data_IF_243125452578
#
_entry.id   IF_243125452578
#
_cell.length_a   1.000
_cell.length_b   1.000
_cell.length_c   1.000
_cell.angle_alpha   90.00
_cell.angle_beta   90.00
_cell.angle_gamma   90.00
#
_symmetry.space_group_name_H-M   'P 1'
#
loop_
_entity.id
_entity.type
_entity.pdbx_description
1 polymer ?
#
# COMPACT_ATOMS: atom_id res chain seq x y z
N UNK A 1 -46.34 76.71 3.93
CA UNK A 1 -46.32 75.75 4.92
C UNK A 1 -45.80 74.61 3.91
N UNK A 2 -46.07 73.88 2.76
CA UNK A 2 -45.92 72.72 1.91
C UNK A 2 -44.54 72.11 1.38
N UNK A 3 -44.01 73.80 1.37
CA UNK A 3 -42.83 73.49 0.29
C UNK A 3 -41.45 73.51 1.55
N UNK A 4 -41.91 73.39 2.56
CA UNK A 4 -40.96 73.23 3.65
C UNK A 4 -40.74 72.29 4.32
N UNK A 5 -42.00 71.30 4.37
CA UNK A 5 -42.26 70.10 4.53
C UNK A 5 -41.77 68.53 2.98
N UNK A 6 -41.48 69.20 1.90
CA UNK A 6 -41.26 68.56 1.02
C UNK A 6 -39.68 68.52 1.30
N UNK A 7 -39.01 70.46 1.54
CA UNK A 7 -37.84 69.75 1.53
C UNK A 7 -36.67 69.39 2.80
N UNK A 8 -37.70 68.97 4.07
CA UNK A 8 -37.27 68.23 5.16
C UNK A 8 -37.20 66.49 4.69
N UNK A 9 -38.58 66.41 4.16
CA UNK A 9 -38.64 65.04 2.91
C UNK A 9 -37.80 64.45 2.16
N UNK A 10 -37.35 65.19 1.21
CA UNK A 10 -35.98 65.43 0.62
C UNK A 10 -34.47 65.06 1.27
N UNK A 11 -34.58 66.39 1.78
CA UNK A 11 -33.53 66.04 3.35
C UNK A 11 -33.14 64.48 3.78
N UNK A 12 -34.19 63.92 4.77
CA UNK A 12 -34.76 63.01 4.95
C UNK A 12 -34.04 61.62 3.93
N UNK A 13 -34.64 61.64 2.91
CA UNK A 13 -34.66 60.59 1.75
C UNK A 13 -32.48 60.80 1.31
N UNK A 14 -32.37 61.93 1.28
CA UNK A 14 -30.64 62.02 0.89
C UNK A 14 -30.21 60.75 2.06
N UNK A 15 -30.50 61.60 2.97
CA UNK A 15 -29.71 61.25 4.55
C UNK A 15 -30.11 59.41 4.74
N UNK A 16 -31.16 59.05 4.21
CA UNK A 16 -31.28 57.53 4.07
C UNK A 16 -30.63 56.52 3.11
N UNK A 17 -30.03 57.79 1.86
CA UNK A 17 -29.50 56.93 0.65
C UNK A 17 -27.90 57.09 1.24
N UNK A 18 -27.89 57.84 1.63
CA UNK A 18 -26.35 58.32 2.35
C UNK A 18 -26.19 57.01 3.40
N UNK A 19 -26.96 56.66 3.75
CA UNK A 19 -26.73 55.56 5.15
C UNK A 19 -26.56 54.69 4.48
N UNK A 20 -27.95 54.03 3.18
CA UNK A 20 -27.14 53.01 2.41
C UNK A 20 -26.13 52.59 2.02
N UNK A 21 -25.72 53.48 1.20
CA UNK A 21 -24.02 53.58 0.68
C UNK A 21 -23.04 53.75 1.38
N UNK A 22 -22.84 53.81 2.61
CA UNK A 22 -22.35 52.87 3.57
C UNK A 22 -22.36 52.32 4.20
N UNK A 23 -23.58 51.75 4.51
CA UNK A 23 -23.45 50.05 4.67
C UNK A 23 -23.00 49.12 3.67
N UNK A 24 -23.18 49.43 2.89
CA UNK A 24 -22.80 49.12 1.32
C UNK A 24 -21.42 48.72 0.91
N UNK A 25 -21.09 50.11 1.08
CA UNK A 25 -19.06 49.70 1.52
C UNK A 25 -18.85 49.24 2.56
N UNK A 26 -19.50 48.96 3.34
CA UNK A 26 -19.22 48.46 5.01
C UNK A 26 -19.06 46.90 4.41
N UNK A 27 -19.96 46.44 3.73
CA UNK A 27 -20.33 45.25 2.89
C UNK A 27 -19.51 44.70 2.33
N UNK A 28 -19.50 45.63 1.30
CA UNK A 28 -17.69 45.40 0.18
C UNK A 28 -16.96 45.00 0.81
N UNK A 29 -16.39 46.14 1.81
CA UNK A 29 -15.34 46.06 2.86
C UNK A 29 -14.83 44.53 3.20
N UNK A 30 -16.05 44.11 4.29
CA UNK A 30 -16.04 42.64 4.82
C UNK A 30 -15.88 41.56 3.90
N UNK A 31 -16.34 41.66 2.60
CA UNK A 31 -16.39 40.53 1.37
C UNK A 31 -14.41 40.72 0.69
N UNK A 32 -14.06 41.90 0.45
CA UNK A 32 -13.27 41.77 0.53
C UNK A 32 -11.48 41.60 1.72
N UNK A 33 -12.01 41.16 3.00
CA UNK A 33 -11.71 41.00 3.67
C UNK A 33 -11.94 38.84 4.14
N UNK A 34 -13.45 39.13 3.68
CA UNK A 34 -13.00 37.38 3.38
C UNK A 34 -12.18 36.85 2.49
N UNK A 35 -12.13 37.31 1.41
CA UNK A 35 -11.33 36.83 0.36
C UNK A 35 -9.98 36.93 0.46
N UNK A 36 -9.40 37.74 1.00
CA UNK A 36 -7.97 37.61 1.45
C UNK A 36 -7.61 36.92 2.62
N UNK A 37 -8.29 36.58 3.37
CA UNK A 37 -8.30 35.07 4.30
C UNK A 37 -8.31 33.80 3.59
N UNK A 38 -9.44 34.02 2.69
CA UNK A 38 -9.53 32.87 2.08
C UNK A 38 -8.43 32.27 0.66
N UNK A 39 -7.61 33.70 0.33
CA UNK A 39 -6.52 33.43 -0.55
C UNK A 39 -4.85 32.53 1.11
N UNK A 40 -5.23 33.64 1.95
CA UNK A 40 -3.85 33.06 2.93
C UNK A 40 -4.51 31.46 3.08
N UNK A 41 -5.55 31.13 3.49
CA UNK A 41 -5.56 29.44 3.66
C UNK A 41 -5.44 28.89 2.80
N UNK A 42 -5.68 29.27 1.11
CA UNK A 42 -5.26 28.32 -0.04
C UNK A 42 -3.85 28.45 0.09
N UNK A 43 -3.31 29.58 0.02
CA UNK A 43 -1.72 29.66 0.00
C UNK A 43 -0.81 28.90 1.62
N UNK A 44 -1.29 28.67 2.73
CA UNK A 44 -1.40 28.05 3.83
C UNK A 44 -1.23 26.43 3.20
N UNK A 45 -2.36 25.97 2.21
CA UNK A 45 -2.66 24.35 1.88
C UNK A 45 -1.56 24.59 0.96
N UNK A 46 -1.15 25.30 -0.06
CA UNK A 46 -0.22 24.91 -0.72
C UNK A 46 1.32 24.50 -0.22
N UNK A 47 1.24 25.30 1.01
CA UNK A 47 3.05 24.95 1.60
C UNK A 47 2.91 23.80 2.13
N UNK A 48 1.56 23.57 2.45
CA UNK A 48 1.71 21.95 2.93
C UNK A 48 1.80 20.91 2.41
N UNK A 49 0.90 21.04 1.17
CA UNK A 49 1.37 20.11 0.15
C UNK A 49 2.62 19.76 -0.22
N UNK A 50 3.24 20.95 -0.24
CA UNK A 50 4.40 20.86 -1.11
C UNK A 50 5.39 20.12 0.00
N UNK A 51 5.33 20.25 0.99
CA UNK A 51 6.00 20.01 2.54
C UNK A 51 5.50 18.47 2.49
N UNK A 52 4.19 18.21 2.06
CA UNK A 52 4.34 16.63 2.56
C UNK A 52 5.00 15.89 1.01
N UNK A 53 4.87 16.65 -0.28
CA UNK A 53 5.41 16.36 -1.00
C UNK A 53 7.15 16.15 -1.44
N UNK A 54 7.71 17.23 -0.47
CA UNK A 54 9.29 16.91 0.04
C UNK A 54 9.07 15.12 0.88
N UNK A 55 8.27 15.16 1.68
CA UNK A 55 8.55 14.24 2.54
C UNK A 55 8.37 13.11 2.24
N UNK A 56 7.16 12.84 1.15
CA UNK A 56 6.95 11.59 0.34
C UNK A 56 8.50 11.31 -0.36
N UNK A 57 9.01 12.09 -1.33
CA UNK A 57 10.31 12.15 -2.19
C UNK A 57 11.58 11.77 -1.27
N UNK A 58 11.70 11.87 0.16
CA UNK A 58 12.68 12.00 0.56
C UNK A 58 12.19 10.51 1.22
N UNK A 59 11.48 10.14 1.67
CA UNK A 59 11.03 8.78 2.05
C UNK A 59 11.53 7.67 1.27
N UNK A 60 10.85 7.91 -0.43
CA UNK A 60 11.63 7.16 -1.44
C UNK A 60 12.79 7.21 -1.26
N UNK A 61 13.00 8.20 -1.00
CA UNK A 61 14.76 8.36 -1.25
C UNK A 61 15.59 7.40 0.09
N UNK A 62 15.15 7.37 1.04
CA UNK A 62 15.36 6.16 2.09
C UNK A 62 15.07 5.39 2.23
N UNK A 63 14.21 4.81 1.13
CA UNK A 63 13.52 3.37 0.67
C UNK A 63 14.42 2.99 -0.60
N UNK A 64 14.79 3.49 -1.45
CA UNK A 64 15.54 2.98 -2.64
C UNK A 64 17.00 2.63 -1.94
N UNK A 65 17.59 3.93 -1.34
CA UNK A 65 18.91 3.10 -0.61
C UNK A 65 19.12 1.90 -0.04
N UNK A 66 17.81 1.95 1.11
CA UNK A 66 17.65 0.66 1.89
C UNK A 66 17.38 -0.44 0.81
N UNK A 67 16.96 -0.53 -0.18
CA UNK A 67 16.36 -1.88 -0.64
C UNK A 67 17.83 -2.39 -1.49
N UNK A 68 18.71 -0.83 -2.31
CA UNK A 68 19.86 -1.25 -2.96
C UNK A 68 20.76 -1.62 -1.43
N UNK A 69 20.87 -1.48 -0.62
CA UNK A 69 21.99 -1.90 0.26
C UNK A 69 21.73 -3.25 0.64
N UNK A 70 20.08 -3.55 0.80
CA UNK A 70 19.77 -5.50 1.17
C UNK A 70 20.25 -6.07 -0.31
N UNK A 71 19.91 -5.42 -1.61
CA UNK A 71 19.81 -6.41 -3.00
C UNK A 71 21.82 -6.30 -3.20
N UNK A 72 22.21 -5.15 -3.51
CA UNK A 72 23.24 -5.35 -3.48
C UNK A 72 24.43 -5.44 -2.70
N UNK A 73 24.24 -5.32 -1.65
CA UNK A 73 25.46 -5.27 -0.68
C UNK A 73 25.10 -6.66 0.24
N UNK A 74 24.08 -6.60 0.78
CA UNK A 74 24.06 -7.67 1.59
C UNK A 74 23.64 -8.98 1.59
N UNK A 75 22.67 -8.93 -0.03
CA UNK A 75 22.76 -10.67 -0.62
C UNK A 75 24.29 -11.20 -0.97
N UNK A 76 25.00 -10.41 -1.61
CA UNK A 76 26.47 -11.24 -1.87
C UNK A 76 26.85 -11.53 -0.76
N UNK A 77 26.98 -10.71 0.50
CA UNK A 77 27.34 -11.30 1.56
C UNK A 77 26.61 -12.44 2.38
N UNK A 78 25.69 -12.43 2.13
CA UNK A 78 24.92 -13.91 2.38
C UNK A 78 25.59 -14.93 1.46
N UNK A 79 25.50 -14.65 0.27
CA UNK A 79 25.80 -16.06 -0.39
C UNK A 79 27.56 -16.58 -0.31
N UNK A 80 28.18 -15.70 0.07
CA UNK A 80 29.76 -15.90 0.48
C UNK A 80 29.75 -16.75 1.61
N UNK A 81 29.09 -15.69 2.75
CA UNK A 81 29.14 -16.56 4.33
C UNK A 81 27.73 -17.60 4.48
N UNK A 82 27.04 -17.59 3.76
CA UNK A 82 26.13 -18.79 4.08
C UNK A 82 25.34 -18.61 5.55
N UNK A 83 25.70 -17.23 6.37
CA UNK A 83 24.74 -16.85 7.35
C UNK A 83 23.54 -16.60 7.39
N UNK A 84 22.41 -16.82 8.40
CA UNK A 84 21.06 -16.80 7.93
C UNK A 84 20.78 -15.37 8.67
N UNK A 85 21.75 -14.72 9.41
CA UNK A 85 21.88 -13.28 9.91
C UNK A 85 21.36 -12.44 8.94
N UNK A 86 22.29 -12.47 7.52
CA UNK A 86 22.44 -11.60 6.69
C UNK A 86 20.82 -11.74 5.45
N UNK A 87 20.92 -13.12 5.49
CA UNK A 87 19.43 -13.15 4.69
C UNK A 87 18.07 -12.53 5.69
N UNK A 88 17.98 -12.66 6.57
CA UNK A 88 16.95 -12.47 7.20
C UNK A 88 16.95 -10.71 7.57
N UNK A 89 18.22 -10.14 7.45
CA UNK A 89 18.99 -8.77 7.64
C UNK A 89 18.19 -8.23 5.86
N UNK A 90 18.87 -8.62 5.00
CA UNK A 90 18.26 -8.30 3.54
C UNK A 90 16.84 -8.24 3.32
N UNK A 91 16.23 -9.16 3.85
CA UNK A 91 14.71 -9.39 3.63
C UNK A 91 13.89 -8.54 4.30
N UNK A 92 14.36 -7.74 5.51
CA UNK A 92 13.81 -6.90 6.73
C UNK A 92 14.06 -5.81 5.38
N UNK A 93 15.03 -5.50 4.89
CA UNK A 93 15.61 -4.21 4.33
C UNK A 93 14.75 -3.74 2.87
N UNK A 94 14.69 -4.88 2.49
CA UNK A 94 13.31 -4.88 1.29
C UNK A 94 12.53 -5.06 1.50
N UNK A 95 11.90 -5.44 3.06
CA UNK A 95 10.39 -5.82 2.96
C UNK A 95 10.42 -4.03 4.09
N UNK A 96 11.37 -3.14 3.92
CA UNK A 96 11.14 -2.14 4.78
C UNK A 96 11.19 -1.05 3.43
N UNK A 97 11.71 -1.22 2.40
CA UNK A 97 11.19 -0.51 1.30
C UNK A 97 9.68 -0.28 0.63
N UNK A 98 9.58 -1.47 0.22
CA UNK A 98 7.81 -1.99 0.18
C UNK A 98 6.96 -1.92 0.84
N UNK A 99 7.06 -1.27 2.09
CA UNK A 99 6.31 -0.82 3.18
C UNK A 99 6.45 0.82 3.18
N UNK A 100 7.50 0.93 2.78
CA UNK A 100 7.39 2.59 2.70
C UNK A 100 6.58 3.16 1.26
N UNK A 101 6.65 2.48 0.31
CA UNK A 101 6.66 2.72 -1.10
C UNK A 101 4.92 2.34 -1.30
N UNK A 102 4.51 1.33 0.15
CA UNK A 102 3.24 1.29 -0.08
C UNK A 102 2.36 2.51 0.64
N UNK A 103 3.16 3.02 1.74
CA UNK A 103 2.97 4.17 2.36
C UNK A 103 2.28 5.63 1.66
N UNK A 104 3.61 5.49 0.76
CA UNK A 104 3.73 6.46 -0.26
C UNK A 104 2.99 6.89 -1.61
N UNK A 105 2.56 5.52 -1.70
CA UNK A 105 2.04 5.58 -3.20
C UNK A 105 0.03 4.79 -2.90
N UNK A 106 0.08 4.25 -1.61
CA UNK A 106 -1.65 4.11 -0.89
C UNK A 106 -2.57 5.03 -2.07
N UNK A 107 -2.55 6.47 -1.70
CA UNK A 107 -3.74 7.16 -2.27
C UNK A 107 -3.34 7.13 -4.03
N UNK A 108 -2.58 6.94 -4.60
CA UNK A 108 -2.01 6.65 -6.43
C UNK A 108 -2.34 6.07 -7.07
N UNK A 109 -2.39 4.48 -6.27
CA UNK A 109 -2.49 3.54 -6.77
C UNK A 109 -3.68 3.37 -7.51
N UNK A 110 -4.82 3.49 -7.02
CA UNK A 110 -5.82 3.04 -7.38
C UNK A 110 -6.24 4.34 -8.44
N UNK A 111 -5.74 5.27 -8.83
CA UNK A 111 -6.14 6.37 -9.56
C UNK A 111 -5.28 6.05 -11.06
N UNK A 112 -4.34 5.24 -10.96
CA UNK A 112 -3.19 4.74 -11.90
C UNK A 112 -3.65 3.20 -12.86
N UNK A 113 -4.60 2.57 -12.09
CA UNK A 113 -4.66 1.02 -12.24
C UNK A 113 -5.63 1.40 -13.62
N UNK A 114 -5.06 0.54 -14.75
CA UNK A 114 -5.19 0.20 -15.98
C UNK A 114 -4.98 -1.09 -16.70
N UNK A 115 -6.01 -2.31 -16.82
CA UNK A 115 -6.15 -3.44 -17.38
C UNK A 115 -5.01 -3.57 -18.27
N UNK A 116 -5.29 -2.56 -19.58
CA UNK A 116 -4.37 -2.65 -20.85
C UNK A 116 -2.62 -2.31 -20.50
N UNK A 117 -2.51 -1.56 -19.19
CA UNK A 117 -1.15 -1.41 -18.94
C UNK A 117 -0.51 -2.69 -18.30
N UNK A 118 -1.44 -3.69 -17.26
CA UNK A 118 -1.34 -4.91 -16.61
C UNK A 118 -0.90 -5.73 -18.02
N UNK A 119 -1.65 -6.04 -18.40
CA UNK A 119 -1.21 -6.75 -19.90
C UNK A 119 -0.25 -6.78 -20.54
N UNK A 120 0.45 -5.22 -20.73
CA UNK A 120 1.83 -5.05 -21.22
C UNK A 120 2.68 -5.11 -20.17
N UNK A 121 2.94 -4.85 -18.73
CA UNK A 121 3.69 -5.43 -17.69
C UNK A 121 3.63 -7.05 -17.45
N UNK A 122 2.63 -7.59 -17.63
CA UNK A 122 2.75 -9.20 -17.65
C UNK A 122 3.41 -9.56 -18.64
N UNK A 123 3.55 -8.81 -20.10
CA UNK A 123 4.21 -9.56 -21.41
C UNK A 123 6.03 -9.21 -21.23
N UNK A 124 5.92 -8.32 -20.23
CA UNK A 124 7.36 -7.30 -20.17
C UNK A 124 8.15 -8.41 -18.89
N UNK A 125 7.82 -8.94 -17.89
CA UNK A 125 7.43 -9.83 -17.00
C UNK A 125 7.97 -10.99 -17.52
N UNK A 126 6.95 -11.21 -18.83
CA UNK A 126 7.31 -13.00 -19.09
C UNK A 126 8.61 -13.02 -19.83
N UNK A 127 8.83 -11.83 -20.30
CA UNK A 127 10.34 -11.39 -21.60
C UNK A 127 11.38 -11.05 -20.27
N UNK A 128 11.42 -10.72 -19.63
CA UNK A 128 12.18 -10.78 -18.64
C UNK A 128 12.70 -12.14 -18.20
N UNK A 129 12.07 -12.66 -17.62
CA UNK A 129 12.10 -13.90 -17.03
C UNK A 129 12.02 -15.18 -18.31
N UNK A 130 12.02 -14.90 -19.58
CA UNK A 130 12.69 -15.53 -20.70
C UNK A 130 14.24 -15.56 -20.51
N UNK A 131 14.37 -14.20 -20.48
CA UNK A 131 16.07 -13.95 -20.70
C UNK A 131 16.87 -14.41 -19.20
N UNK A 132 16.26 -14.47 -18.49
CA UNK A 132 16.70 -14.86 -17.20
C UNK A 132 16.88 -13.78 -16.37
N UNK A 133 16.78 -12.66 -16.95
CA UNK A 133 16.88 -11.21 -16.40
C UNK A 133 16.14 -11.01 -14.42
N UNK A 134 15.11 -11.42 -14.31
CA UNK A 134 14.20 -12.12 -13.51
C UNK A 134 14.29 -13.43 -12.60
N UNK A 135 15.29 -13.29 -11.16
CA UNK A 135 14.69 -14.73 -10.71
C UNK A 135 13.20 -15.18 -10.20
N UNK A 136 13.62 -16.07 -9.24
CA UNK A 136 11.47 -16.86 -8.90
C UNK A 136 11.63 -15.42 -7.85
N UNK A 137 10.61 -14.56 -7.46
CA UNK A 137 10.44 -13.59 -6.82
C UNK A 137 10.13 -14.43 -5.41
N UNK A 138 11.17 -15.16 -4.82
CA UNK A 138 10.64 -15.80 -3.35
C UNK A 138 11.78 -15.16 -2.32
N UNK A 139 10.96 -14.63 -1.59
CA UNK A 139 11.74 -13.42 -0.71
C UNK A 139 12.49 -14.59 0.67
N UNK A 140 11.75 -15.75 0.83
CA UNK A 140 12.58 -17.02 1.18
C UNK A 140 13.92 -17.26 0.78
N UNK A 141 15.09 -17.37 1.26
CA UNK A 141 16.17 -17.85 0.37
C UNK A 141 16.10 -16.85 -0.81
N UNK A 142 16.26 -15.74 -0.67
CA UNK A 142 16.27 -14.70 -2.18
C UNK A 142 17.70 -14.97 -2.47
N UNK A 143 17.86 -15.40 -3.95
CA UNK A 143 19.24 -15.07 -4.29
C UNK A 143 18.86 -14.05 -5.73
N UNK A 144 19.11 -12.72 -5.19
CA UNK A 144 18.82 -11.63 -6.36
C UNK A 144 20.02 -11.17 -7.22
N UNK A 145 20.32 -12.54 -7.93
CA UNK A 145 21.42 -12.70 -9.09
C UNK A 145 21.34 -11.28 -10.12
N UNK A 146 20.06 -10.80 -10.06
CA UNK A 146 20.33 -9.68 -11.27
C UNK A 146 20.27 -8.23 -10.75
N UNK A 147 20.56 -8.36 -9.44
CA UNK A 147 20.86 -6.72 -8.87
C UNK A 147 19.73 -6.03 -8.65
N UNK A 148 19.79 -4.83 -7.67
CA UNK A 148 18.41 -4.20 -6.97
C UNK A 148 17.76 -3.78 -7.99
N UNK A 149 18.22 -3.09 -9.89
CA UNK A 149 16.81 -2.62 -10.37
C UNK A 149 16.03 -3.20 -11.24
N UNK A 150 16.48 -4.92 -11.34
CA UNK A 150 15.65 -5.50 -12.13
C UNK A 150 14.72 -6.33 -11.22
N UNK A 151 15.31 -6.82 -10.23
CA UNK A 151 14.37 -7.20 -8.95
C UNK A 151 13.03 -6.38 -8.64
N UNK A 152 13.49 -5.11 -8.48
CA UNK A 152 12.48 -3.87 -7.74
C UNK A 152 11.45 -3.70 -9.09
N UNK A 153 12.08 -3.42 -10.19
CA UNK A 153 10.93 -3.89 -11.49
C UNK A 153 10.22 -5.17 -11.67
N UNK A 154 10.40 -6.12 -11.36
CA UNK A 154 9.60 -7.24 -11.69
C UNK A 154 8.66 -7.23 -10.27
N UNK A 155 9.41 -6.94 -9.28
CA UNK A 155 8.08 -6.77 -8.04
C UNK A 155 7.12 -5.80 -8.08
N UNK A 156 7.47 -4.57 -8.61
CA UNK A 156 6.66 -3.52 -8.25
C UNK A 156 5.51 -4.06 -9.83
N UNK A 157 5.91 -4.40 -10.90
CA UNK A 157 4.70 -4.76 -11.97
C UNK A 157 3.78 -6.15 -11.55
N UNK A 158 4.83 -6.79 -10.70
CA UNK A 158 3.96 -7.84 -10.17
C UNK A 158 2.82 -7.63 -9.03
N UNK A 159 3.11 -6.37 -8.49
CA UNK A 159 2.39 -5.50 -7.25
C UNK A 159 1.03 -4.86 -8.24
N UNK A 160 1.16 -4.08 -8.94
CA UNK A 160 0.60 -3.30 -9.94
C UNK A 160 -0.48 -4.63 -10.42
N UNK A 161 -0.11 -5.66 -11.28
CA UNK A 161 -0.89 -6.68 -12.00
C UNK A 161 -1.49 -7.07 -11.04
N UNK A 162 -1.16 -7.40 -9.88
CA UNK A 162 -2.40 -8.40 -8.61
C UNK A 162 -3.48 -6.68 -8.42
N UNK A 163 -3.17 -6.04 -7.82
CA UNK A 163 -4.01 -4.65 -7.86
C UNK A 163 -4.90 -4.79 -9.17
N UNK A 164 -4.63 -4.67 -10.27
CA UNK A 164 -5.64 -4.30 -11.38
C UNK A 164 -6.53 -5.65 -11.34
N UNK A 165 -6.05 -7.18 -11.28
CA UNK A 165 -6.54 -8.47 -11.29
C UNK A 165 -7.57 -8.05 -9.95
N UNK A 166 -7.41 -7.78 -8.88
CA UNK A 166 -8.07 -7.16 -7.51
C UNK A 166 -9.28 -6.14 -8.29
N UNK A 167 -9.15 -5.17 -8.40
CA UNK A 167 -10.03 -3.89 -8.46
C UNK A 167 -11.11 -4.69 -9.83
N UNK A 168 -10.53 -5.25 -11.25
CA UNK A 168 -11.38 -6.40 -12.15
C UNK A 168 -12.19 -7.21 -11.03
N UNK A 169 -11.51 -7.73 -10.29
CA UNK A 169 -12.51 -9.01 -9.96
C UNK A 169 -13.77 -7.94 -8.48
N UNK A 170 -13.44 -7.28 -7.96
CA UNK A 170 -14.26 -6.38 -7.13
C UNK A 170 -15.65 -5.91 -8.30
N UNK A 171 -15.45 -5.40 -9.14
CA UNK A 171 -16.40 -4.81 -10.41
C UNK A 171 -17.09 -6.26 -11.13
N UNK A 172 -16.63 -6.87 -11.37
CA UNK A 172 -17.57 -8.14 -12.14
C UNK A 172 -18.10 -8.87 -11.35
N UNK A 173 -17.73 -9.73 -9.25
CA UNK A 173 -18.36 -10.43 -9.10
C UNK A 173 -18.42 -10.56 -7.51
N UNK A 174 -19.25 -10.52 -6.88
CA UNK A 174 -19.22 -10.48 -5.34
C UNK A 174 -19.24 -11.97 -5.13
N UNK A 175 -17.33 -12.20 -4.82
CA UNK A 175 -17.29 -13.27 -3.93
C UNK A 175 -17.19 -13.18 -2.94
N UNK A 176 -18.12 -13.97 -2.43
CA UNK A 176 -17.97 -14.15 -0.61
C UNK A 176 -16.56 -15.00 -0.56
N UNK A 177 -16.02 -16.05 -1.15
CA UNK A 177 -14.49 -16.21 -0.41
C UNK A 177 -13.50 -15.07 -0.18
N UNK A 178 -13.04 -14.40 -2.05
CA UNK A 178 -12.30 -13.62 -1.74
C UNK A 178 -12.04 -12.38 -0.88
N UNK A 179 -13.74 -12.11 -0.51
CA UNK A 179 -14.33 -11.21 0.84
C UNK A 179 -13.75 -11.54 1.94
N UNK A 180 -14.38 -13.05 2.58
CA UNK A 180 -13.61 -13.36 3.25
C UNK A 180 -11.79 -13.54 3.58
N UNK A 181 -11.12 -14.04 2.30
CA UNK A 181 -9.89 -14.14 2.76
C UNK A 181 -9.43 -13.03 2.56
N UNK A 182 -10.08 -11.88 2.38
CA UNK A 182 -9.56 -10.38 2.30
C UNK A 182 -9.46 -9.78 3.73
N UNK A 183 -10.63 -10.14 4.10
CA UNK A 183 -11.20 -9.69 5.76
C UNK A 183 -10.28 -10.10 6.56
N UNK A 184 -9.81 -11.74 6.28
CA UNK A 184 -8.82 -12.45 7.42
C UNK A 184 -7.31 -12.28 6.99
N UNK A 185 -6.84 -11.38 6.26
CA UNK A 185 -5.51 -11.06 5.49
C UNK A 185 -4.54 -11.00 6.37
N UNK A 186 -4.72 -10.02 7.46
CA UNK A 186 -4.37 -9.78 8.45
C UNK A 186 -3.48 -11.28 9.39
N UNK A 187 -4.49 -11.84 9.37
CA UNK A 187 -4.47 -13.43 10.21
C UNK A 187 -3.64 -14.05 9.43
N UNK A 188 -4.38 -14.12 8.12
CA UNK A 188 -3.22 -14.94 7.01
C UNK A 188 -1.91 -14.90 7.05
N UNK A 189 -1.23 -13.84 6.83
CA UNK A 189 -0.12 -13.15 7.20
C UNK A 189 0.68 -13.26 8.52
N UNK A 190 0.23 -13.43 9.33
CA UNK A 190 0.56 -13.25 11.03
C UNK A 190 1.12 -14.96 10.83
N UNK A 191 0.34 -15.83 10.90
CA UNK A 191 -0.08 -17.18 11.01
C UNK A 191 0.84 -18.46 9.78
N UNK A 192 0.81 -17.69 8.60
CA UNK A 192 0.71 -18.05 7.27
C UNK A 192 2.22 -19.14 7.55
N UNK A 193 3.89 -18.42 7.81
CA UNK A 193 4.86 -19.73 8.40
C UNK A 193 4.66 -20.62 9.24
N UNK A 194 3.77 -20.41 10.66
CA UNK A 194 3.09 -21.29 11.49
C UNK A 194 2.19 -22.56 11.04
N UNK A 195 0.82 -22.16 10.09
CA UNK A 195 0.77 -22.70 9.16
C UNK A 195 1.44 -23.56 8.26
N UNK A 196 2.51 -23.11 7.07
CA UNK A 196 3.54 -23.98 6.81
C UNK A 196 4.03 -25.19 7.33
N UNK A 197 4.91 -24.61 8.85
CA UNK A 197 5.40 -25.24 9.42
C UNK A 197 4.51 -26.71 9.95
N UNK A 198 3.63 -26.39 10.39
CA UNK A 198 2.40 -27.26 10.82
C UNK A 198 2.23 -28.64 9.81
N UNK A 199 2.19 -28.00 8.61
CA UNK A 199 1.35 -28.81 6.95
C UNK A 199 2.57 -29.91 7.08
N UNK A 200 3.77 -29.12 6.88
CA UNK A 200 5.26 -29.64 6.60
C UNK A 200 5.27 -30.75 7.76
N UNK A 201 5.46 -30.75 9.48
CA UNK A 201 5.01 -32.01 9.99
C UNK A 201 3.96 -32.96 9.90
N UNK A 202 3.04 -32.26 9.50
CA UNK A 202 1.79 -33.55 9.22
C UNK A 202 2.28 -34.54 8.08
N UNK A 203 2.83 -33.50 7.19
CA UNK A 203 3.56 -34.34 6.37
C UNK A 203 4.79 -35.33 6.28
N UNK A 204 5.54 -35.04 7.08
CA UNK A 204 6.07 -35.96 7.36
C UNK A 204 5.60 -37.10 7.81
N UNK A 205 5.06 -37.23 9.28
CA UNK A 205 3.91 -37.87 9.71
C UNK A 205 3.27 -38.87 9.21
N UNK A 206 2.75 -38.86 8.02
CA UNK A 206 1.52 -39.06 6.50
C UNK A 206 2.75 -39.71 5.64
N UNK A 207 4.27 -39.95 5.65
CA UNK A 207 5.10 -40.29 4.98
C UNK A 207 5.55 -40.07 3.51
N UNK A 208 4.61 -38.20 3.61
CA UNK A 208 4.77 -37.63 2.24
C UNK A 208 6.30 -36.61 1.62
N UNK A 209 6.71 -36.55 2.81
CA UNK A 209 7.94 -35.53 2.70
C UNK A 209 8.74 -36.02 3.91
N UNK A 210 10.47 -35.76 3.58
CA UNK A 210 11.16 -36.12 4.64
C UNK A 210 11.55 -34.58 5.03
N UNK A 211 11.85 -34.04 6.48
CA UNK A 211 11.92 -33.03 7.35
C UNK A 211 13.25 -33.53 7.30
N UNK A 212 14.59 -32.99 6.79
CA UNK A 212 16.10 -32.55 6.58
C UNK A 212 16.27 -31.44 7.42
N UNK A 213 16.39 -31.20 8.74
CA UNK A 213 17.18 -29.46 9.04
C UNK A 213 17.95 -29.04 8.23
N UNK A 214 18.94 -29.84 7.65
CA UNK A 214 20.16 -29.36 7.00
C UNK A 214 19.40 -29.13 5.13
N UNK A 215 18.49 -29.35 4.78
CA UNK A 215 18.20 -29.37 3.02
C UNK A 215 17.10 -28.75 3.53
N UNK A 216 16.22 -27.77 2.34
CA UNK A 216 14.83 -27.16 1.99
C UNK A 216 14.19 -28.44 1.67
N UNK A 217 13.02 -28.48 2.38
CA UNK A 217 12.22 -29.78 2.24
C UNK A 217 11.86 -29.95 0.75
N UNK A 218 12.43 -31.08 0.03
CA UNK A 218 11.83 -31.15 -1.06
C UNK A 218 10.27 -31.48 -1.39
N UNK A 219 9.55 -30.48 -1.75
CA UNK A 219 8.22 -30.47 -1.68
C UNK A 219 7.61 -30.89 -2.86
N UNK A 220 6.55 -32.33 -2.55
CA UNK A 220 6.20 -33.47 -3.42
C UNK A 220 5.82 -32.74 -4.92
N UNK A 221 7.32 -33.37 -5.25
CA UNK A 221 6.97 -33.61 -7.03
C UNK A 221 5.78 -33.02 -7.65
N UNK A 222 4.69 -33.64 -7.00
CA UNK A 222 3.52 -33.88 -7.39
C UNK A 222 2.66 -32.62 -7.71
N UNK A 223 2.50 -32.09 -8.92
CA UNK A 223 1.94 -30.29 -9.18
C UNK A 223 0.43 -30.49 -8.36
N UNK A 224 -0.32 -31.48 -7.96
CA UNK A 224 -1.38 -31.27 -7.43
C UNK A 224 -1.49 -30.94 -6.28
N UNK A 225 0.19 -31.09 -5.66
CA UNK A 225 0.27 -31.24 -3.84
C UNK A 225 0.15 -29.93 -3.83
N UNK A 226 1.39 -28.92 -4.40
CA UNK A 226 1.35 -27.35 -4.20
C UNK A 226 0.15 -26.68 -3.99
N UNK A 227 -0.99 -26.55 -5.24
CA UNK A 227 -2.41 -25.94 -4.67
C UNK A 227 -3.15 -26.35 -3.08
N UNK A 228 -3.17 -27.88 -2.78
CA UNK A 228 -3.39 -28.32 -2.03
C UNK A 228 -2.90 -27.89 -0.81
N UNK A 229 -1.04 -27.55 -0.76
CA UNK A 229 -0.65 -26.79 0.50
C UNK A 229 -1.03 -25.63 0.65
N UNK A 230 -0.83 -24.89 -0.01
CA UNK A 230 -1.03 -23.24 -0.14
C UNK A 230 -2.79 -22.86 0.30
N UNK A 231 -3.81 -23.82 0.04
CA UNK A 231 -4.95 -24.11 0.22
C UNK A 231 -5.60 -23.86 1.78
N UNK A 232 -4.55 -25.36 2.57
CA UNK A 232 -4.81 -25.87 3.62
C UNK A 232 -3.95 -24.22 4.60
N UNK A 233 -2.69 -24.18 3.93
CA UNK A 233 -2.64 -22.91 4.74
C UNK A 233 -2.66 -21.52 5.16
N UNK A 234 -3.97 -21.81 4.36
CA UNK A 234 -4.43 -20.66 4.34
C UNK A 234 -5.95 -20.80 5.30
N UNK A 235 -6.59 -22.04 5.30
CA UNK A 235 -7.27 -22.11 6.16
C UNK A 235 -6.61 -22.50 7.66
N UNK A 236 -6.14 -22.72 7.67
CA UNK A 236 -5.59 -22.95 9.15
C UNK A 236 -4.85 -21.58 9.89
N UNK A 237 -4.64 -20.98 8.73
CA UNK A 237 -3.97 -19.45 9.36
C UNK A 237 -5.34 -18.35 9.57
N UNK A 238 -6.63 -18.91 9.13
CA UNK A 238 -8.03 -18.45 9.12
C UNK A 238 -8.15 -19.11 10.95
N UNK A 239 -8.08 -20.37 10.68
CA UNK A 239 -8.61 -20.55 12.21
C UNK A 239 -7.69 -20.09 13.23
N UNK A 240 -6.14 -20.33 13.26
CA UNK A 240 -5.87 -19.86 14.66
C UNK A 240 -5.95 -18.51 14.84
N UNK A 241 -6.08 -17.73 13.97
CA UNK A 241 -6.46 -16.56 14.16
C UNK A 241 -7.60 -16.29 14.81
N UNK A 242 -8.86 -16.53 14.19
CA UNK A 242 -10.27 -16.99 15.06
C UNK A 242 -10.28 -17.55 16.56
N UNK A 243 -9.27 -18.53 16.37
CA UNK A 243 -9.24 -19.50 17.93
C UNK A 243 -8.82 -18.41 18.92
N UNK A 244 -7.93 -17.37 18.67
CA UNK A 244 -7.10 -16.69 18.96
C UNK A 244 -7.94 -15.19 19.87
N UNK A 245 -9.05 -14.73 18.58
CA UNK A 245 -9.83 -13.93 19.06
C UNK A 245 -10.94 -14.53 20.28
N UNK A 246 -11.14 -15.55 19.66
CA UNK A 246 -12.21 -15.89 20.79
C UNK A 246 -11.50 -16.29 22.18
N UNK A 247 -10.68 -16.61 21.95
CA UNK A 247 -9.87 -17.02 23.22
C UNK A 247 -9.44 -15.35 24.32
N UNK A 248 -9.66 -14.54 23.19
CA UNK A 248 -8.90 -12.85 24.01
C UNK A 248 -10.44 -12.49 24.29
N UNK A 249 -11.59 -12.59 23.85
CA UNK A 249 -12.58 -12.27 24.02
C UNK A 249 -13.13 -12.56 25.20
N UNK A 250 -12.97 -14.40 25.46
CA UNK A 250 -13.66 -15.02 26.77
C UNK A 250 -12.09 -14.15 27.96
N UNK A 251 -11.74 -14.08 27.98
CA UNK A 251 -10.67 -13.72 29.00
C UNK A 251 -10.90 -12.19 29.79
N UNK A 252 -11.11 -11.30 28.84
CA UNK A 252 -11.83 -10.05 29.15
C UNK A 252 -13.33 -10.17 29.48
N UNK A 253 -14.54 -10.97 29.75
CA UNK A 253 -15.51 -11.33 29.68
C UNK A 253 -15.58 -11.75 31.59
#
# INVERSE_FOLDING_TARGET
>A
MQNAKCKMQNAKCKMQNAKCKMQNAKCKMQNAKCKMQNAKCKMQNAKCKMQNAFYDIFLIGIALLIGYLGIDVLSPIYNENKLIYWNILTQVMVGSMFFYFGVVFKSYIWKMLNPVFACFLFLLLVYLKSDNLIGSLIMSWSKYQFGFFFSLLGALSGIYITFVISDMLAKYGDFNLFRTIGKNSKSIMTFHLIAFTLINVIFEMLGLTELNPNKIPDYPKQAYAFPIFLIFSIFISIWIGRFLEKISRGIYS
#
